data_IF_458691034910
#
_entry.id   IF_458691034910
#
_cell.length_a   1.000
_cell.length_b   1.000
_cell.length_c   1.000
_cell.angle_alpha   90.00
_cell.angle_beta   90.00
_cell.angle_gamma   90.00
#
_symmetry.space_group_name_H-M   'P 1'
#
loop_
_entity.id
_entity.type
_entity.pdbx_description
1 polymer ?
#
# COMPACT_ATOMS: atom_id res chain seq x y z
N UNK A 1 2.91 0.65 -11.84
CA UNK A 1 3.04 1.72 -11.04
C UNK A 1 4.73 2.25 -10.45
N UNK A 2 5.94 1.57 -11.16
CA UNK A 2 6.74 1.60 -10.02
C UNK A 2 7.93 3.09 -10.16
N UNK A 3 8.15 3.34 -11.42
CA UNK A 3 8.69 4.22 -11.86
C UNK A 3 8.82 5.30 -12.57
N UNK A 4 7.83 4.72 -13.57
CA UNK A 4 7.88 5.80 -14.79
C UNK A 4 7.40 7.19 -14.47
N UNK A 5 6.49 7.23 -13.35
CA UNK A 5 5.48 8.10 -12.89
C UNK A 5 6.58 9.59 -12.34
N UNK A 6 7.39 9.22 -11.89
CA UNK A 6 8.50 10.10 -11.31
C UNK A 6 8.88 11.42 -11.56
N UNK A 7 8.81 12.07 -12.75
CA UNK A 7 8.93 13.46 -13.53
C UNK A 7 7.89 13.69 -14.45
N UNK A 8 6.47 13.00 -13.89
CA UNK A 8 5.12 13.57 -14.18
C UNK A 8 4.94 14.22 -12.67
N UNK A 9 3.40 15.30 -13.45
CA UNK A 9 2.62 15.84 -11.76
C UNK A 9 2.09 14.80 -11.59
N UNK A 10 2.00 14.97 -9.77
CA UNK A 10 1.43 14.03 -9.29
C UNK A 10 0.19 14.00 -9.57
N UNK A 11 -0.80 12.79 -9.49
CA UNK A 11 -2.73 12.99 -10.25
C UNK A 11 -3.05 12.69 -9.30
N UNK A 12 -4.06 13.19 -8.95
CA UNK A 12 -4.72 12.25 -7.59
C UNK A 12 -6.00 10.96 -8.13
N UNK A 13 -5.54 10.02 -8.18
CA UNK A 13 -6.32 8.80 -8.65
C UNK A 13 -7.08 8.34 -7.52
N UNK A 14 -8.70 8.50 -7.23
CA UNK A 14 -9.24 7.60 -6.39
C UNK A 14 -9.11 6.53 -6.85
N UNK A 15 -8.37 5.64 -6.02
CA UNK A 15 -8.07 4.06 -6.37
C UNK A 15 -9.28 3.15 -5.72
N UNK A 16 -10.46 3.46 -5.79
CA UNK A 16 -11.79 2.42 -5.36
C UNK A 16 -11.80 1.97 -6.58
N UNK A 17 -12.22 0.47 -6.46
CA UNK A 17 -12.73 -0.47 -7.62
C UNK A 17 -14.24 -0.62 -7.31
N UNK A 18 -15.51 -0.56 -7.87
CA UNK A 18 -16.59 -0.66 -7.67
C UNK A 18 -16.62 -1.96 -7.09
N UNK A 19 -15.41 -3.04 -7.76
CA UNK A 19 -15.80 -4.54 -6.99
C UNK A 19 -15.77 -4.68 -5.18
N UNK A 20 -15.23 -3.49 -5.10
CA UNK A 20 -14.79 -3.25 -3.18
C UNK A 20 -16.45 -3.49 -2.99
N UNK A 21 -17.31 -2.73 -3.06
CA UNK A 21 -18.77 -2.81 -2.64
C UNK A 21 -19.85 -4.25 -2.59
N UNK A 22 -18.87 -5.22 -3.81
CA UNK A 22 -19.31 -6.27 -3.88
C UNK A 22 -18.79 -7.21 -3.11
N UNK A 23 -17.62 -7.23 -2.73
CA UNK A 23 -16.82 -7.91 -1.71
C UNK A 23 -17.10 -7.68 -0.22
N UNK A 24 -17.41 -6.84 0.08
CA UNK A 24 -17.13 -5.52 1.34
C UNK A 24 -18.43 -6.54 2.18
N UNK A 25 -19.58 -7.12 1.86
CA UNK A 25 -20.16 -8.04 2.85
C UNK A 25 -19.84 -9.35 3.41
N UNK A 26 -18.78 -9.81 2.23
CA UNK A 26 -17.67 -10.87 3.25
C UNK A 26 -16.77 -10.67 3.64
N UNK A 27 -16.12 -9.21 3.44
CA UNK A 27 -15.22 -8.87 4.73
C UNK A 27 -15.73 -8.35 5.70
N UNK A 28 -17.58 -8.54 6.04
CA UNK A 28 -18.19 -8.12 7.04
C UNK A 28 -18.28 -9.44 7.81
N UNK A 29 -18.41 -10.37 7.27
CA UNK A 29 -18.58 -11.81 7.67
C UNK A 29 -17.84 -12.13 8.55
N UNK A 30 -16.57 -12.35 7.59
CA UNK A 30 -15.24 -12.72 8.35
C UNK A 30 -14.67 -11.67 9.16
N UNK A 31 -15.17 -10.57 9.40
CA UNK A 31 -14.39 -9.56 10.59
C UNK A 31 -15.19 -9.95 11.95
N UNK A 32 -16.57 -10.32 11.76
CA UNK A 32 -18.03 -10.51 12.89
C UNK A 32 -17.01 -11.82 13.27
N UNK A 33 -17.09 -13.03 12.30
CA UNK A 33 -16.41 -14.51 12.69
C UNK A 33 -15.00 -14.70 13.68
N UNK A 34 -14.50 -14.04 13.17
CA UNK A 34 -12.85 -13.71 14.31
C UNK A 34 -13.38 -13.00 15.47
N UNK A 35 -14.46 -11.75 15.36
CA UNK A 35 -14.25 -11.55 16.89
C UNK A 35 -15.37 -11.98 17.71
N UNK A 36 -16.50 -12.98 17.25
CA UNK A 36 -17.09 -12.99 17.97
C UNK A 36 -16.50 -13.84 19.19
N UNK A 37 -15.35 -14.51 18.44
CA UNK A 37 -15.09 -15.50 19.76
C UNK A 37 -14.36 -14.70 21.09
N UNK A 38 -14.39 -13.22 21.04
CA UNK A 38 -13.83 -12.45 21.87
C UNK A 38 -14.51 -11.74 22.42
N UNK A 39 -15.90 -11.27 21.87
CA UNK A 39 -16.74 -10.20 22.28
C UNK A 39 -17.24 -10.42 24.13
N UNK A 40 -16.97 -9.34 24.47
CA UNK A 40 -17.08 -9.39 26.13
C UNK A 40 -18.16 -8.99 26.30
N UNK A 41 -19.09 -10.34 26.38
CA UNK A 41 -20.39 -10.38 26.88
C UNK A 41 -21.24 -10.10 28.45
N UNK A 42 -20.10 -9.30 29.42
CA UNK A 42 -20.17 -9.43 30.61
C UNK A 42 -20.56 -7.60 30.58
N UNK A 43 -20.18 -6.52 29.64
CA UNK A 43 -20.97 -5.68 29.97
C UNK A 43 -22.19 -5.17 28.92
N UNK A 44 -23.52 -5.63 29.66
CA UNK A 44 -24.66 -4.65 29.28
C UNK A 44 -24.58 -3.59 28.49
N UNK A 45 -24.00 -2.85 28.69
CA UNK A 45 -23.65 -1.03 27.97
C UNK A 45 -23.71 -1.73 26.75
N UNK A 46 -23.23 -2.75 25.90
CA UNK A 46 -22.56 -2.63 24.65
C UNK A 46 -23.19 -3.75 24.33
N UNK A 47 -24.33 -3.39 23.16
CA UNK A 47 -24.96 -4.48 22.41
C UNK A 47 -24.09 -4.85 21.38
N UNK A 48 -24.13 -5.99 20.88
CA UNK A 48 -23.33 -7.03 20.05
C UNK A 48 -23.94 -7.93 18.76
N UNK A 49 -23.66 -7.70 17.50
CA UNK A 49 -24.04 -8.61 16.57
C UNK A 49 -24.08 -9.96 16.56
N UNK A 50 -25.13 -10.33 17.10
CA UNK A 50 -25.61 -11.91 16.85
C UNK A 50 -24.92 -12.49 15.66
N UNK A 51 -23.89 -13.38 15.80
CA UNK A 51 -23.34 -14.20 14.59
C UNK A 51 -22.96 -15.58 14.99
N UNK A 52 -23.54 -16.51 14.10
CA UNK A 52 -23.19 -17.89 14.13
C UNK A 52 -21.74 -18.28 14.46
N UNK A 53 -21.12 -19.27 15.40
CA UNK A 53 -20.04 -19.45 15.82
C UNK A 53 -19.70 -20.60 14.88
N UNK A 54 -19.04 -20.86 14.24
CA UNK A 54 -18.63 -21.80 13.15
C UNK A 54 -17.03 -22.83 14.14
N UNK A 55 -16.84 -23.63 15.20
CA UNK A 55 -16.26 -24.54 14.98
C UNK A 55 -16.41 -26.01 14.10
N UNK A 56 -15.41 -25.82 13.18
CA UNK A 56 -14.81 -26.83 12.03
C UNK A 56 -16.06 -27.04 11.31
N UNK A 57 -15.83 -26.45 9.65
CA UNK A 57 -16.10 -26.88 8.65
C UNK A 57 -15.41 -27.26 7.27
N UNK A 58 -16.24 -28.18 6.57
CA UNK A 58 -15.69 -28.81 5.53
C UNK A 58 -16.13 -27.81 4.35
N UNK A 59 -15.51 -28.01 3.11
CA UNK A 59 -15.64 -26.76 1.95
C UNK A 59 -17.23 -26.52 1.78
N UNK A 60 -17.76 -27.67 1.72
CA UNK A 60 -19.15 -27.69 1.43
C UNK A 60 -20.12 -26.90 2.01
N UNK A 61 -19.84 -27.23 3.37
CA UNK A 61 -20.47 -26.13 4.50
C UNK A 61 -19.79 -24.82 4.49
N UNK A 62 -18.87 -24.44 4.42
CA UNK A 62 -17.95 -23.32 4.15
C UNK A 62 -18.93 -22.28 3.40
N UNK A 63 -19.63 -22.58 2.43
CA UNK A 63 -20.14 -21.90 1.25
C UNK A 63 -21.57 -21.64 2.02
N UNK A 64 -22.23 -22.85 2.39
CA UNK A 64 -23.53 -22.85 3.26
C UNK A 64 -23.55 -22.16 4.36
N UNK A 65 -22.35 -22.01 4.54
CA UNK A 65 -21.89 -20.87 6.07
C UNK A 65 -21.94 -19.67 5.59
N UNK A 66 -21.56 -19.32 4.44
CA UNK A 66 -21.60 -17.70 4.13
C UNK A 66 -23.28 -17.51 3.58
N UNK A 67 -24.01 -18.39 2.93
CA UNK A 67 -25.07 -17.48 2.70
C UNK A 67 -26.06 -17.88 3.99
N UNK A 68 -26.36 -19.24 4.93
CA UNK A 68 -26.32 -18.37 5.66
C UNK A 68 -26.27 -17.16 7.03
N UNK A 69 -24.68 -16.87 6.92
CA UNK A 69 -24.58 -15.77 7.52
C UNK A 69 -25.12 -14.48 6.87
N UNK A 70 -24.87 -14.57 5.48
CA UNK A 70 -25.53 -13.05 4.49
C UNK A 70 -26.80 -13.37 5.00
N UNK A 71 -27.85 -14.42 4.50
CA UNK A 71 -28.77 -14.15 5.51
C UNK A 71 -29.57 -13.62 6.39
N UNK A 72 -28.73 -14.14 8.01
CA UNK A 72 -28.99 -13.90 9.35
C UNK A 72 -28.78 -12.16 9.05
N UNK A 73 -27.71 -12.11 9.23
CA UNK A 73 -27.39 -11.33 8.89
C UNK A 73 -28.53 -9.88 7.91
N UNK A 74 -28.81 -10.25 7.32
CA UNK A 74 -30.10 -9.41 6.42
C UNK A 74 -31.28 -9.54 7.11
N UNK A 75 -31.53 -11.09 7.45
CA UNK A 75 -33.05 -11.00 8.67
C UNK A 75 -33.21 -9.90 10.08
N UNK A 76 -31.76 -10.17 10.85
CA UNK A 76 -31.73 -9.29 12.08
C UNK A 76 -31.39 -7.91 12.04
N UNK A 77 -30.55 -7.41 11.28
CA UNK A 77 -30.10 -6.04 10.57
C UNK A 77 -30.22 -5.67 9.42
N UNK A 78 -30.65 -6.18 8.36
CA UNK A 78 -31.40 -5.35 7.25
C UNK A 78 -29.76 -5.25 6.52
N UNK A 79 -30.31 -4.66 5.03
CA UNK A 79 -29.03 -4.22 4.37
C UNK A 79 -27.99 -3.71 4.96
N UNK A 80 -28.14 -2.49 5.63
CA UNK A 80 -27.60 -1.35 6.64
C UNK A 80 -26.89 -2.55 7.57
N UNK A 81 -26.94 -4.06 8.19
CA UNK A 81 -26.17 -4.73 8.76
C UNK A 81 -24.73 -4.86 7.44
N UNK A 82 -25.11 -5.70 6.54
CA UNK A 82 -24.16 -6.13 5.43
C UNK A 82 -23.00 -4.80 5.14
N UNK A 83 -23.36 -3.48 5.27
CA UNK A 83 -22.73 -3.13 5.10
C UNK A 83 -22.55 -2.07 6.19
N UNK A 84 -22.27 -2.46 7.41
CA UNK A 84 -21.60 -1.41 9.28
C UNK A 84 -20.55 -1.34 9.03
N UNK A 85 -20.17 -0.17 8.96
CA UNK A 85 -18.78 0.10 8.80
C UNK A 85 -17.98 0.71 7.58
N UNK A 86 -18.41 0.83 6.27
CA UNK A 86 -18.19 1.20 4.79
C UNK A 86 -17.66 2.31 5.12
N UNK A 87 -18.57 3.33 5.71
CA UNK A 87 -18.66 4.97 5.18
C UNK A 87 -17.28 5.21 5.86
N UNK A 88 -17.29 4.67 7.28
CA UNK A 88 -15.44 5.06 7.78
C UNK A 88 -14.26 4.42 7.33
N UNK A 89 -14.70 3.38 6.38
CA UNK A 89 -13.14 2.39 5.92
C UNK A 89 -13.27 3.30 4.36
N UNK A 90 -14.52 3.76 4.08
CA UNK A 90 -14.19 4.64 2.61
C UNK A 90 -13.42 5.64 2.83
N UNK A 91 -13.90 6.63 3.93
CA UNK A 91 -13.30 7.54 4.57
C UNK A 91 -11.83 7.40 4.67
N UNK A 92 -11.20 6.38 5.15
CA UNK A 92 -9.94 5.45 5.42
C UNK A 92 -9.24 5.96 4.49
N UNK A 93 -9.91 5.19 3.65
CA UNK A 93 -9.28 4.46 2.29
C UNK A 93 -9.32 6.27 1.36
N UNK A 94 -9.49 7.54 1.14
CA UNK A 94 -9.90 8.18 0.22
C UNK A 94 -8.82 9.41 0.81
N UNK A 95 -8.62 9.64 3.05
CA UNK A 95 -7.90 10.17 3.56
C UNK A 95 -6.80 9.79 3.44
N UNK A 96 -6.41 8.43 3.33
CA UNK A 96 -4.97 7.59 3.29
C UNK A 96 -4.68 8.83 1.66
N UNK A 97 -5.43 8.47 0.57
CA UNK A 97 -5.11 8.92 -0.50
C UNK A 97 -4.54 10.19 -0.46
N UNK A 98 -5.72 10.94 -0.06
CA UNK A 98 -5.41 12.75 -0.06
C UNK A 98 -4.01 13.20 0.75
N UNK A 99 -4.04 12.64 1.89
CA UNK A 99 -2.94 12.94 2.47
C UNK A 99 -1.81 12.44 1.57
N UNK A 100 -1.59 11.39 1.28
CA UNK A 100 -0.31 10.60 0.41
C UNK A 100 -0.21 11.71 -0.90
N UNK A 101 -1.30 12.39 -1.52
CA UNK A 101 -1.17 13.38 -2.72
C UNK A 101 -0.74 14.50 -2.23
N UNK A 102 -0.89 14.89 -1.01
CA UNK A 102 -0.76 16.33 -0.53
C UNK A 102 0.67 16.50 -0.29
N UNK A 103 1.28 15.41 0.53
CA UNK A 103 2.68 14.87 1.00
C UNK A 103 3.78 15.09 -0.58
N UNK A 104 3.37 14.21 -1.72
CA UNK A 104 4.39 14.46 -3.06
C UNK A 104 3.29 15.38 -3.79
N UNK A 105 2.68 16.31 -4.10
CA UNK A 105 2.34 17.41 -4.25
C UNK A 105 3.70 18.44 -3.76
N UNK A 106 3.49 18.73 -2.19
CA UNK A 106 4.15 19.48 -1.42
C UNK A 106 5.86 18.89 -1.79
N UNK A 107 6.19 17.78 -2.33
CA UNK A 107 7.70 17.57 -2.22
C UNK A 107 7.99 18.09 -3.38
N UNK A 108 7.07 17.27 -4.51
CA UNK A 108 7.24 17.75 -5.72
C UNK A 108 7.78 19.57 -6.06
N UNK A 109 6.89 20.11 -5.36
CA UNK A 109 7.08 21.53 -5.31
C UNK A 109 8.27 22.11 -4.37
N UNK A 110 8.49 21.78 -3.30
CA UNK A 110 9.88 21.55 -3.00
C UNK A 110 11.42 21.14 -4.00
N UNK A 111 10.93 19.97 -4.82
CA UNK A 111 12.28 19.96 -5.65
C UNK A 111 12.38 20.90 -6.46
N UNK A 112 11.41 21.23 -7.19
CA UNK A 112 11.09 22.04 -8.35
C UNK A 112 11.71 23.35 -8.28
N UNK A 113 11.24 24.05 -6.88
CA UNK A 113 11.87 25.42 -6.41
C UNK A 113 13.44 25.16 -6.32
N UNK A 114 13.78 24.17 -5.73
CA UNK A 114 15.47 24.31 -5.66
C UNK A 114 16.21 24.25 -6.58
N UNK A 115 15.57 23.00 -7.77
CA UNK A 115 15.98 22.61 -9.18
C UNK A 115 16.11 24.00 -10.33
N UNK A 116 15.07 25.35 -9.85
CA UNK A 116 15.16 26.47 -10.65
C UNK A 116 16.58 27.33 -9.72
N UNK A 117 16.52 27.01 -8.19
CA UNK A 117 17.65 27.68 -7.50
C UNK A 117 18.74 27.57 -8.29
N UNK A 118 19.37 25.93 -8.71
CA UNK A 118 20.26 25.63 -8.98
C UNK A 118 20.77 25.95 -10.20
N UNK A 119 19.82 26.05 -11.10
CA UNK A 119 19.44 26.39 -12.42
C UNK A 119 20.36 27.91 -12.79
N UNK A 120 19.91 28.35 -11.28
CA UNK A 120 20.14 29.98 -11.33
C UNK A 120 21.45 30.09 -11.21
N UNK A 121 22.00 29.85 -9.66
CA UNK A 121 23.50 29.77 -9.36
C UNK A 121 24.15 29.10 -10.28
N UNK A 122 23.95 28.16 -11.46
CA UNK A 122 24.83 27.72 -12.19
C UNK A 122 25.28 28.17 -13.83
N UNK A 123 23.90 29.03 -13.54
CA UNK A 123 24.17 30.16 -15.13
C UNK A 123 24.84 30.88 -15.00
N UNK A 124 25.14 31.45 -13.43
CA UNK A 124 25.75 32.68 -12.41
C UNK A 124 27.34 32.00 -12.84
N UNK A 125 27.56 30.90 -12.52
CA UNK A 125 28.61 30.14 -12.46
C UNK A 125 29.30 30.23 -13.69
N UNK A 126 28.48 29.60 -15.04
CA UNK A 126 29.05 29.08 -16.44
C UNK A 126 29.26 30.87 -16.84
N UNK A 127 28.76 31.74 -16.69
CA UNK A 127 28.93 33.43 -16.90
C UNK A 127 30.95 33.52 -16.52
N UNK A 128 30.98 33.11 -15.03
CA UNK A 128 32.16 33.38 -14.47
C UNK A 128 33.58 32.26 -15.33
N UNK A 129 33.37 31.02 -14.96
CA UNK A 129 33.60 29.92 -15.59
C UNK A 129 34.69 29.61 -16.67
N UNK A 130 33.31 30.20 -18.14
CA UNK A 130 33.96 30.83 -19.55
C UNK A 130 35.04 31.68 -19.36
N UNK A 131 34.82 32.93 -18.67
CA UNK A 131 35.81 33.89 -18.38
C UNK A 131 37.32 33.55 -18.10
N UNK A 132 36.98 32.68 -17.36
CA UNK A 132 38.37 31.88 -16.68
C UNK A 132 39.45 31.25 -17.57
N UNK A 133 38.11 30.01 -17.96
CA UNK A 133 38.88 28.96 -19.70
C UNK A 133 39.48 29.83 -20.41
N UNK A 134 38.75 30.88 -21.31
CA UNK A 134 39.30 31.65 -21.98
C UNK A 134 40.40 32.35 -21.93
N UNK A 135 40.95 32.71 -20.40
CA UNK A 135 42.41 33.38 -20.13
C UNK A 135 42.98 32.19 -20.16
N UNK A 136 42.82 31.07 -20.11
CA UNK A 136 43.74 30.18 -19.43
C UNK A 136 44.21 29.12 -21.15
N UNK A 137 43.06 29.50 -21.89
CA UNK A 137 43.08 28.59 -23.37
C UNK A 137 44.13 29.62 -24.12
N UNK A 138 44.28 30.84 -23.67
CA UNK A 138 45.12 32.00 -24.06
C UNK A 138 46.56 31.91 -23.47
N UNK A 139 47.02 31.91 -22.37
CA UNK A 139 47.95 30.94 -21.82
C UNK A 139 48.82 29.96 -22.20
N UNK A 140 48.01 28.88 -22.14
CA UNK A 140 48.05 27.56 -22.51
C UNK A 140 48.75 27.28 -24.07
N UNK A 141 48.20 28.19 -25.50
CA UNK A 141 48.59 27.78 -26.80
C UNK A 141 49.95 28.68 -26.91
N UNK A 142 50.60 29.20 -25.96
CA UNK A 142 51.94 29.25 -26.09
C UNK A 142 52.89 28.04 -25.67
N UNK A 143 52.43 26.91 -24.91
CA UNK A 143 53.55 26.39 -24.62
C UNK A 143 53.34 24.61 -25.02
N UNK A 144 52.53 24.14 -25.66
CA UNK A 144 52.15 22.74 -25.38
C UNK A 144 52.17 22.20 -26.94
N UNK A 145 53.07 21.52 -27.59
CA UNK A 145 53.04 21.21 -29.07
C UNK A 145 52.05 19.60 -29.47
N UNK A 146 52.04 18.72 -27.92
CA UNK A 146 51.64 17.41 -28.24
C UNK A 146 49.85 17.23 -27.96
N UNK A 147 49.03 16.55 -29.09
CA UNK A 147 48.02 16.53 -29.48
C UNK A 147 47.65 15.06 -28.41
N UNK A 148 47.92 14.51 -28.42
CA UNK A 148 47.54 13.54 -27.86
C UNK A 148 47.54 13.05 -26.14
N UNK A 149 48.38 14.32 -25.24
CA UNK A 149 47.78 14.50 -23.89
C UNK A 149 46.29 15.14 -23.72
N UNK A 150 45.98 16.05 -24.81
CA UNK A 150 44.55 16.84 -24.65
C UNK A 150 43.49 15.80 -24.79
N UNK A 151 43.68 14.27 -25.89
CA UNK A 151 42.49 13.93 -26.40
C UNK A 151 42.75 12.82 -25.20
N UNK A 152 43.50 11.92 -24.22
CA UNK A 152 43.40 11.56 -23.01
C UNK A 152 42.70 12.27 -21.83
N UNK A 153 43.03 13.39 -21.53
CA UNK A 153 42.49 14.11 -20.54
C UNK A 153 41.16 13.96 -20.75
N UNK A 154 41.10 14.75 -22.21
CA UNK A 154 39.65 14.54 -22.36
C UNK A 154 38.31 13.13 -22.33
N UNK A 155 39.23 12.27 -22.47
CA UNK A 155 38.54 11.02 -22.67
C UNK A 155 38.38 10.82 -21.10
N UNK A 156 39.46 10.95 -20.20
CA UNK A 156 39.04 10.93 -18.57
C UNK A 156 38.17 11.50 -17.77
N UNK A 157 37.90 12.51 -18.49
CA UNK A 157 37.12 13.67 -17.92
C UNK A 157 36.01 13.44 -18.49
N UNK A 158 35.31 12.68 -19.57
CA UNK A 158 34.36 12.27 -19.77
C UNK A 158 33.89 10.90 -19.63
N UNK A 159 35.10 9.74 -19.04
CA UNK A 159 34.67 8.34 -18.31
C UNK A 159 34.16 8.99 -16.41
N UNK A 160 34.94 10.16 -15.98
CA UNK A 160 34.89 10.24 -14.76
C UNK A 160 33.21 10.78 -14.53
N UNK A 161 32.70 11.83 -15.39
CA UNK A 161 31.30 12.58 -15.86
C UNK A 161 30.37 11.29 -15.66
N UNK A 162 30.51 10.70 -16.76
CA UNK A 162 29.46 9.32 -16.59
C UNK A 162 29.60 8.85 -15.45
N UNK A 163 30.46 8.43 -15.06
CA UNK A 163 30.71 7.91 -13.63
C UNK A 163 29.79 8.62 -12.53
N UNK A 164 30.48 9.55 -12.39
CA UNK A 164 29.32 10.27 -11.47
C UNK A 164 28.19 10.85 -12.06
N UNK A 165 27.57 11.02 -13.02
CA UNK A 165 26.15 11.04 -13.67
C UNK A 165 25.48 9.32 -13.12
N UNK A 166 26.09 8.14 -13.40
CA UNK A 166 25.56 7.18 -12.93
C UNK A 166 25.39 6.93 -11.18
N UNK A 167 26.11 7.88 -10.95
CA UNK A 167 26.17 7.26 -9.08
C UNK A 167 25.46 8.40 -8.41
N UNK A 168 25.82 9.66 -9.29
CA UNK A 168 23.92 10.76 -9.22
C UNK A 168 22.76 10.31 -9.22
N UNK A 169 22.30 9.36 -10.52
CA UNK A 169 21.29 8.74 -10.96
C UNK A 169 20.98 7.63 -9.84
N UNK A 170 21.85 6.75 -9.47
CA UNK A 170 21.36 5.77 -8.28
C UNK A 170 21.32 6.48 -6.95
N UNK A 171 21.66 7.61 -6.79
CA UNK A 171 21.51 8.50 -5.22
C UNK A 171 19.88 8.84 -5.03
N UNK A 172 19.71 9.14 -6.62
CA UNK A 172 18.51 10.39 -6.66
C UNK A 172 17.00 8.91 -6.92
N UNK A 173 17.07 7.81 -7.82
CA UNK A 173 16.21 7.28 -7.42
C UNK A 173 16.29 6.44 -5.80
N UNK A 174 16.70 6.67 -5.04
CA UNK A 174 16.98 5.73 -3.72
C UNK A 174 16.28 6.54 -2.73
N UNK A 175 16.65 8.13 -2.79
CA UNK A 175 16.08 9.57 -2.26
C UNK A 175 14.77 8.84 -2.15
N UNK A 176 14.44 9.39 -3.78
CA UNK A 176 13.08 9.18 -4.30
C UNK A 176 12.14 8.14 -3.62
N UNK A 177 12.64 6.78 -3.14
CA UNK A 177 12.23 6.01 -2.77
C UNK A 177 11.83 5.44 -1.20
N UNK A 178 12.94 6.56 -1.01
CA UNK A 178 12.61 6.28 0.40
C UNK A 178 11.32 7.33 1.17
N UNK A 179 11.31 8.62 0.79
CA UNK A 179 10.58 9.77 0.50
C UNK A 179 8.96 9.36 -0.13
N UNK A 180 8.84 8.38 -1.15
CA UNK A 180 7.43 7.54 -1.35
C UNK A 180 7.17 6.65 -0.21
N UNK A 181 7.94 5.97 0.09
CA UNK A 181 7.70 4.87 1.67
C UNK A 181 7.05 5.75 3.02
N UNK A 182 8.20 6.72 3.00
CA UNK A 182 7.83 7.51 3.96
C UNK A 182 6.32 8.14 4.08
N UNK A 183 5.76 8.71 2.84
CA UNK A 183 4.74 9.60 2.86
C UNK A 183 3.27 8.22 3.10
N UNK A 184 3.56 7.15 2.76
CA UNK A 184 2.78 6.53 2.54
C UNK A 184 2.39 5.55 4.06
N UNK A 185 3.24 5.66 5.21
CA UNK A 185 3.28 5.16 6.13
C UNK A 185 2.81 6.89 7.43
N UNK A 186 3.37 8.32 7.07
CA UNK A 186 2.44 8.80 7.58
C UNK A 186 0.96 9.21 6.94
N UNK A 187 0.43 8.66 5.67
CA UNK A 187 -0.43 9.02 5.53
C UNK A 187 -1.65 7.95 6.18
N UNK A 188 -0.59 6.69 6.39
CA UNK A 188 -1.48 5.54 7.31
C UNK A 188 -1.66 6.18 8.11
N UNK A 189 -0.31 6.25 8.97
CA UNK A 189 -0.61 6.81 10.28
C UNK A 189 -2.10 7.69 11.19
N UNK A 190 -1.74 8.69 9.79
CA UNK A 190 -2.78 9.85 9.91
C UNK A 190 -4.18 9.44 9.65
N UNK A 191 -4.37 8.49 8.58
CA UNK A 191 -5.71 8.12 8.35
C UNK A 191 -6.39 6.63 9.10
N UNK A 192 -4.99 6.26 10.40
CA UNK A 192 -5.62 4.97 11.19
C UNK A 192 -7.12 5.01 11.30
N UNK A 193 -7.02 5.97 12.66
CA UNK A 193 -8.33 5.92 13.66
C UNK A 193 -9.33 5.29 12.91
N UNK A 194 -9.89 6.46 11.65
CA UNK A 194 -11.01 5.75 10.49
C UNK A 194 -11.18 4.35 10.35
N UNK A 195 -10.03 3.39 10.49
CA UNK A 195 -9.61 2.54 9.98
C UNK A 195 -10.11 1.48 11.30
N UNK A 196 -9.93 1.84 12.87
CA UNK A 196 -10.19 1.57 13.72
C UNK A 196 -11.54 1.69 14.06
N UNK A 197 -12.46 2.80 13.89
CA UNK A 197 -13.37 3.39 14.22
C UNK A 197 -14.32 2.03 13.19
N UNK A 198 -14.00 1.87 11.74
CA UNK A 198 -14.69 1.19 10.54
C UNK A 198 -14.62 -0.62 11.26
N UNK A 199 -13.67 -0.81 12.06
CA UNK A 199 -13.47 -2.41 12.60
C UNK A 199 -14.79 -2.35 13.68
N UNK A 200 -14.22 -1.98 14.72
CA UNK A 200 -15.56 -1.17 16.08
C UNK A 200 -17.13 -1.71 15.53
N UNK A 201 -17.24 -0.91 14.16
CA UNK A 201 -18.34 -0.20 14.03
C UNK A 201 -19.14 -1.56 13.53
N UNK A 202 -18.29 -2.59 12.75
CA UNK A 202 -19.00 -3.96 12.29
C UNK A 202 -19.48 -4.67 13.63
N UNK A 203 -19.01 -4.74 14.33
CA UNK A 203 -19.18 -5.65 15.97
C UNK A 203 -20.33 -4.70 16.73
N UNK A 204 -20.50 -3.74 16.78
CA UNK A 204 -21.28 -2.76 17.00
C UNK A 204 -22.83 -2.87 16.77
N UNK A 205 -23.89 -3.11 17.75
CA UNK A 205 -25.27 -3.36 17.24
C UNK A 205 -26.16 -1.80 18.04
N UNK A 206 -26.56 -1.40 17.10
CA UNK A 206 -27.32 -0.19 17.60
C UNK A 206 -28.41 -0.20 16.02
N UNK A 207 -28.91 -0.85 15.89
CA UNK A 207 -29.94 -0.73 14.60
C UNK A 207 -30.86 0.08 14.73
N UNK A 208 -31.35 0.55 15.99
CA UNK A 208 -32.62 1.75 15.93
C UNK A 208 -32.10 3.00 15.50
N UNK A 209 -30.59 3.09 15.95
CA UNK A 209 -29.72 4.54 15.41
C UNK A 209 -29.71 4.65 14.28
N UNK A 210 -29.21 6.17 14.14
CA UNK A 210 -29.03 6.46 12.52
C UNK A 210 -27.26 6.29 12.73
N UNK A 211 -26.95 6.17 11.44
CA UNK A 211 -25.55 5.85 11.14
C UNK A 211 -24.39 6.82 11.78
N UNK A 212 -24.89 7.93 11.81
CA UNK A 212 -23.98 9.28 12.28
C UNK A 212 -23.93 8.98 14.03
N UNK A 213 -25.35 8.46 14.51
CA UNK A 213 -25.11 8.37 16.11
C UNK A 213 -24.10 7.08 16.54
N UNK A 214 -24.11 5.91 15.55
CA UNK A 214 -23.64 5.46 16.00
C UNK A 214 -22.10 5.43 16.08
N UNK A 215 -21.25 6.01 14.91
CA UNK A 215 -20.32 6.52 14.39
C UNK A 215 -20.06 7.69 16.13
N UNK A 216 -20.80 8.19 16.30
CA UNK A 216 -20.46 9.38 17.42
C UNK A 216 -20.80 8.19 18.66
N UNK A 217 -21.42 7.48 18.96
CA UNK A 217 -21.61 6.62 20.59
C UNK A 217 -19.77 5.45 20.09
N UNK A 218 -19.46 5.46 19.11
CA UNK A 218 -18.02 4.22 19.23
C UNK A 218 -16.95 5.31 19.25
N UNK A 219 -16.81 6.30 18.64
CA UNK A 219 -16.06 7.66 19.25
C UNK A 219 -16.01 7.94 20.83
N UNK A 220 -17.14 7.92 21.56
CA UNK A 220 -17.20 8.51 22.61
C UNK A 220 -16.49 7.14 23.20
N UNK A 221 -17.39 6.24 23.05
CA UNK A 221 -17.29 4.73 23.67
C UNK A 221 -15.34 4.96 23.73
N UNK A 222 -14.57 4.79 22.33
CA UNK A 222 -13.37 4.39 22.25
C UNK A 222 -12.61 5.42 23.37
N UNK A 223 -13.03 6.61 23.36
CA UNK A 223 -12.73 7.78 24.09
C UNK A 223 -12.26 7.56 25.45
N UNK A 224 -13.56 7.54 25.87
CA UNK A 224 -13.95 6.87 27.30
C UNK A 224 -13.29 5.72 28.30
N UNK A 225 -12.99 4.71 27.68
CA UNK A 225 -12.91 3.78 27.59
C UNK A 225 -11.14 3.75 27.66
N UNK A 226 -10.90 3.93 26.16
CA UNK A 226 -9.29 3.98 26.29
C UNK A 226 -8.32 4.83 25.60
N UNK A 227 -9.33 6.52 25.93
CA UNK A 227 -8.71 7.54 25.61
C UNK A 227 -7.78 8.05 24.10
N UNK A 228 -7.04 8.48 23.96
CA UNK A 228 -6.67 8.55 22.61
C UNK A 228 -5.63 7.24 21.89
N UNK A 229 -5.38 6.47 22.88
CA UNK A 229 -4.54 5.38 22.63
C UNK A 229 -5.05 3.96 22.05
N UNK A 230 -6.72 4.29 22.31
CA UNK A 230 -8.12 3.42 21.75
C UNK A 230 -8.11 3.53 20.22
N UNK A 231 -7.64 4.34 19.81
CA UNK A 231 -7.93 4.68 17.90
C UNK A 231 -6.28 4.51 17.62
N UNK A 232 -5.48 3.80 17.93
CA UNK A 232 -4.50 4.00 17.55
C UNK A 232 -3.83 2.25 17.73
N UNK A 233 -4.61 1.80 18.82
CA UNK A 233 -4.58 0.14 19.02
C UNK A 233 -4.15 -0.72 18.25
N UNK A 234 -3.14 -1.17 18.07
CA UNK A 234 -3.24 -2.01 16.56
C UNK A 234 -2.36 -1.86 15.96
N UNK A 235 -2.05 -0.34 15.42
CA UNK A 235 -1.25 0.25 14.33
C UNK A 235 0.13 -0.56 14.28
N UNK A 236 0.61 -0.86 14.78
CA UNK A 236 2.25 -1.59 14.68
C UNK A 236 1.47 -2.70 13.39
N UNK A 237 0.93 -3.61 14.13
CA UNK A 237 0.36 -4.84 13.22
C UNK A 237 0.11 -4.38 11.62
N UNK A 238 -0.94 -3.51 11.72
CA UNK A 238 -1.38 -2.76 10.50
C UNK A 238 -0.17 -2.19 9.54
N UNK A 239 0.88 -1.53 10.32
CA UNK A 239 1.80 -1.11 9.47
C UNK A 239 3.38 -2.45 9.26
N UNK A 240 3.36 -3.00 9.73
CA UNK A 240 3.57 -4.45 9.37
C UNK A 240 3.29 -4.77 8.07
N UNK A 241 1.95 -5.46 8.42
CA UNK A 241 1.16 -5.76 7.42
C UNK A 241 1.44 -4.99 6.01
N UNK A 242 1.38 -3.79 5.93
CA UNK A 242 2.03 -3.16 4.74
C UNK A 242 3.16 -2.55 4.46
N UNK A 243 3.99 -3.02 5.09
CA UNK A 243 5.62 -2.79 4.91
C UNK A 243 5.56 -4.71 3.98
N UNK A 244 5.35 -5.52 4.58
CA UNK A 244 5.35 -6.62 3.80
C UNK A 244 4.80 -6.31 2.45
N UNK A 245 3.82 -6.17 2.40
CA UNK A 245 2.98 -5.77 0.84
C UNK A 245 4.17 -4.71 -0.50
N UNK A 246 4.98 -3.92 0.84
CA UNK A 246 6.08 -2.87 -0.19
C UNK A 246 7.38 -4.21 -0.44
N UNK A 247 7.61 -4.40 0.64
CA UNK A 247 8.42 -5.27 -0.02
C UNK A 247 8.78 -6.37 -0.84
N UNK A 248 7.22 -6.76 -0.80
CA UNK A 248 6.83 -7.69 -2.16
C UNK A 248 6.83 -6.73 -3.56
N UNK A 249 6.55 -5.65 -3.12
CA UNK A 249 6.09 -4.46 -4.73
C UNK A 249 7.98 -4.21 -5.15
N UNK A 250 8.68 -4.17 -4.52
CA UNK A 250 9.71 -3.70 -4.47
C UNK A 250 10.63 -4.91 -5.06
N UNK A 251 10.54 -6.18 -4.40
CA UNK A 251 11.41 -7.23 -4.93
C UNK A 251 10.82 -7.23 -6.30
N UNK A 252 9.23 -7.30 -6.44
CA UNK A 252 9.27 -7.76 -8.38
C UNK A 252 9.58 -6.93 -8.93
N UNK A 253 9.75 -5.77 -8.91
CA UNK A 253 9.71 -4.34 -9.30
C UNK A 253 11.67 -4.77 -9.79
N UNK A 254 12.25 -5.09 -8.79
CA UNK A 254 13.69 -4.82 -9.10
C UNK A 254 13.88 -6.89 -9.54
N UNK A 255 13.41 -7.53 -9.98
CA UNK A 255 13.56 -8.95 -9.82
C UNK A 255 12.85 -8.62 -11.61
N UNK A 256 11.65 -8.31 -11.96
CA UNK A 256 10.92 -8.55 -13.61
C UNK A 256 11.14 -6.94 -13.89
N UNK A 257 11.26 -6.01 -13.95
CA UNK A 257 11.12 -4.97 -14.61
C UNK A 257 11.85 -4.70 -15.70
N UNK A 258 12.93 -5.19 -15.81
CA UNK A 258 14.34 -5.43 -17.06
C UNK A 258 13.55 -6.72 -17.85
N UNK A 259 12.82 -7.61 -17.24
CA UNK A 259 12.92 -8.74 -18.30
C UNK A 259 11.36 -9.20 -18.83
N UNK A 260 9.89 -8.81 -18.13
CA UNK A 260 8.97 -8.52 -18.38
C UNK A 260 8.24 -7.24 -19.10
N UNK A 261 7.08 -7.66 -19.69
CA UNK A 261 6.06 -6.60 -20.26
C UNK A 261 5.13 -6.63 -19.16
N UNK A 262 4.70 -5.06 -18.69
CA UNK A 262 3.82 -4.55 -17.57
C UNK A 262 2.81 -5.12 -17.35
N UNK A 263 2.16 -6.22 -18.14
CA UNK A 263 0.55 -6.77 -17.81
C UNK A 263 1.41 -8.07 -17.19
N UNK A 264 2.30 -8.43 -17.74
CA UNK A 264 3.01 -9.75 -16.67
C UNK A 264 2.98 -9.75 -15.52
N UNK A 265 3.90 -8.43 -15.43
CA UNK A 265 4.00 -7.84 -13.98
C UNK A 265 3.28 -7.86 -13.18
N UNK A 266 1.91 -7.44 -13.64
CA UNK A 266 0.79 -6.51 -13.00
C UNK A 266 0.35 -8.09 -12.60
N UNK A 267 0.11 -9.42 -13.18
CA UNK A 267 -0.50 -10.27 -13.52
C UNK A 267 0.55 -11.44 -12.12
N UNK A 268 1.73 -11.40 -12.33
CA UNK A 268 2.67 -11.82 -11.53
C UNK A 268 2.68 -11.24 -9.85
N UNK A 269 2.41 -9.65 -9.34
CA UNK A 269 2.32 -8.87 -8.72
C UNK A 269 0.52 -9.69 -7.73
N UNK A 270 0.01 -9.68 -8.65
CA UNK A 270 -1.59 -10.26 -8.57
C UNK A 270 -1.72 -11.56 -7.68
N UNK A 271 -0.60 -12.30 -8.32
CA UNK A 271 -0.77 -13.75 -8.04
C UNK A 271 0.34 -14.19 -6.29
N UNK A 272 1.19 -13.23 -6.69
CA UNK A 272 2.68 -13.33 -5.63
C UNK A 272 1.52 -12.56 -4.36
N UNK A 273 1.24 -11.57 -4.25
CA UNK A 273 0.59 -10.53 -3.22
C UNK A 273 -0.89 -11.79 -2.79
N UNK A 274 -1.14 -12.53 -3.44
CA UNK A 274 -2.44 -13.37 -2.48
C UNK A 274 -1.54 -14.56 -2.48
N UNK A 275 -0.83 -14.72 -2.36
CA UNK A 275 0.43 -16.05 -1.81
C UNK A 275 0.87 -15.47 -0.07
N UNK A 276 1.20 -13.74 -0.12
CA UNK A 276 1.84 -13.29 0.59
C UNK A 276 0.51 -13.06 1.44
N UNK A 277 -0.48 -12.62 1.21
CA UNK A 277 -1.79 -12.50 2.27
C UNK A 277 -2.47 -13.72 2.63
N UNK A 278 -2.33 -14.91 1.68
CA UNK A 278 -2.32 -16.26 2.54
C UNK A 278 -1.93 -16.56 3.72
N UNK A 279 -0.18 -16.35 3.31
CA UNK A 279 0.29 -16.56 4.45
C UNK A 279 0.19 -15.96 5.84
N UNK A 280 0.05 -14.77 5.44
CA UNK A 280 0.06 -13.61 6.47
C UNK A 280 -1.16 -13.40 7.02
N UNK A 281 -2.09 -14.49 6.91
CA UNK A 281 -3.86 -14.17 6.89
C UNK A 281 -3.60 -14.47 8.52
N UNK A 282 -3.12 -15.63 9.25
CA UNK A 282 -2.96 -15.47 11.08
C UNK A 282 -2.87 -13.95 12.28
N UNK A 283 -1.76 -12.98 10.81
CA UNK A 283 -1.48 -11.94 11.52
C UNK A 283 -2.30 -10.75 10.94
N UNK A 284 -3.22 -10.69 9.88
CA UNK A 284 -3.98 -10.18 9.42
C UNK A 284 -5.37 -10.57 10.34
N UNK A 285 -5.06 -11.46 10.69
CA UNK A 285 -6.75 -11.67 11.84
C UNK A 285 -6.38 -11.46 13.19
N UNK A 286 -5.41 -11.30 13.23
CA UNK A 286 -4.77 -10.70 14.63
C UNK A 286 -4.89 -9.34 14.89
N UNK A 287 -4.43 -8.77 13.13
CA UNK A 287 -4.34 -7.11 13.57
C UNK A 287 -6.23 -6.36 13.35
N UNK A 288 -7.19 -7.65 12.92
CA UNK A 288 -8.62 -7.39 13.48
C UNK A 288 -8.97 -6.88 14.52
N UNK A 289 -8.63 -7.98 15.40
CA UNK A 289 -8.74 -8.25 16.54
C UNK A 289 -8.20 -7.36 17.51
N UNK A 290 -6.74 -6.92 17.07
CA UNK A 290 -6.07 -5.63 18.20
C UNK A 290 -6.95 -4.45 17.64
N UNK A 291 -7.55 -4.08 17.04
CA UNK A 291 -7.91 -3.00 16.56
C UNK A 291 -9.27 -2.97 17.20
N UNK A 292 -9.79 -4.25 17.27
CA UNK A 292 -11.16 -3.93 18.54
C UNK A 292 -11.38 -4.31 19.83
N UNK A 293 -10.05 -4.76 20.36
CA UNK A 293 -9.80 -4.90 21.99
C UNK A 293 -10.12 -3.35 22.14
N UNK A 294 -11.03 -3.08 23.27
CA UNK A 294 -10.81 -2.23 23.95
C UNK A 294 -11.91 -2.32 25.33
N UNK A 295 -12.08 -2.49 26.55
CA UNK A 295 -12.48 -2.86 27.97
C UNK A 295 -14.29 -3.03 27.64
N UNK A 296 -14.43 -2.07 26.80
CA UNK A 296 -16.35 -2.47 26.47
C UNK A 296 -16.63 -3.24 25.24
N UNK A 297 -15.60 -3.51 24.68
CA UNK A 297 -15.52 -4.39 23.08
C UNK A 297 -15.65 -5.89 22.85
N UNK A 298 -14.05 -6.05 22.95
CA UNK A 298 -13.33 -7.18 22.59
C UNK A 298 -12.21 -7.46 23.82
N UNK A 299 -12.32 -8.88 24.50
CA UNK A 299 -11.39 -9.06 25.65
C UNK A 299 -10.16 -8.67 24.86
N UNK A 300 -8.79 -8.26 25.85
CA UNK A 300 -7.39 -8.27 25.69
C UNK A 300 -7.01 -9.42 25.47
N UNK A 301 -6.80 -9.46 24.09
CA UNK A 301 -5.40 -10.89 23.75
C UNK A 301 -4.36 -10.91 23.23
N UNK A 302 -3.38 -11.08 24.29
CA UNK A 302 -1.87 -11.37 23.42
C UNK A 302 -1.87 -11.90 22.27
N UNK A 303 -1.05 -11.48 21.03
CA UNK A 303 -0.60 -12.31 19.90
C UNK A 303 -0.12 -13.67 20.18
N UNK A 304 0.52 -13.99 21.51
CA UNK A 304 0.76 -15.46 21.49
C UNK A 304 -0.72 -16.33 22.68
N UNK A 305 -1.52 -15.57 22.64
CA UNK A 305 -2.62 -16.64 23.19
C UNK A 305 -3.39 -16.49 21.63
N UNK A 306 -3.72 -15.82 21.15
CA UNK A 306 -4.36 -15.70 19.88
C UNK A 306 -3.74 -16.97 18.57
N UNK A 307 -2.26 -16.83 18.92
CA UNK A 307 -1.93 -17.36 17.79
C UNK A 307 -1.82 -19.19 18.57
N UNK A 308 -1.86 -19.80 19.79
CA UNK A 308 -2.38 -20.64 20.46
C UNK A 308 -3.32 -21.48 20.08
N UNK A 309 -4.31 -20.58 19.78
CA UNK A 309 -5.48 -21.19 19.62
C UNK A 309 -5.84 -21.00 18.35
N UNK A 310 -5.17 -20.78 17.12
CA UNK A 310 -5.33 -20.62 15.99
C UNK A 310 -4.93 -22.17 15.01
N UNK A 311 -6.64 -22.14 14.11
CA UNK A 311 -6.71 -23.09 13.42
C UNK A 311 -5.46 -23.61 12.73
N UNK A 312 -4.43 -24.19 13.29
CA UNK A 312 -2.81 -24.69 12.00
C UNK A 312 -3.06 -25.61 11.24
N UNK A 313 -3.63 -26.18 11.07
CA UNK A 313 -4.47 -27.26 10.39
C UNK A 313 -5.16 -27.10 9.20
N UNK A 314 -6.00 -26.33 9.25
CA UNK A 314 -6.53 -25.49 8.14
C UNK A 314 -6.32 -24.63 7.55
N UNK A 315 -5.42 -23.86 8.26
CA UNK A 315 -4.90 -22.83 7.70
C UNK A 315 -3.56 -23.26 7.09
N UNK A 316 -2.99 -24.23 7.36
CA UNK A 316 -1.69 -24.96 6.14
C UNK A 316 -2.21 -25.52 5.17
N UNK A 317 -3.19 -26.22 5.00
CA UNK A 317 -3.91 -26.57 4.24
C UNK A 317 -4.24 -25.79 3.09
N UNK A 318 -4.75 -24.46 3.52
CA UNK A 318 -5.45 -23.36 3.26
C UNK A 318 -3.94 -22.51 1.92
N UNK A 319 -2.89 -22.73 3.09
CA UNK A 319 -1.58 -22.24 2.26
C UNK A 319 -1.32 -23.00 1.24
N UNK A 320 -0.93 -24.46 1.09
CA UNK A 320 -0.71 -25.87 0.27
C UNK A 320 -1.59 -25.24 -0.70
N UNK A 321 -2.92 -25.63 -0.91
CA UNK A 321 -3.80 -25.24 -1.96
C UNK A 321 -3.72 -24.09 -2.89
N UNK A 322 -3.38 -22.83 -1.77
CA UNK A 322 -2.76 -21.57 -2.39
C UNK A 322 -1.43 -21.62 -3.15
N UNK A 323 -1.10 -21.88 -2.72
CA UNK A 323 0.91 -21.89 -3.69
C UNK A 323 0.59 -22.72 -4.83
N UNK A 324 -0.53 -23.81 -4.81
CA UNK A 324 -0.04 -24.98 -5.74
C UNK A 324 -0.96 -24.12 -7.02
N UNK A 325 -1.98 -23.79 -6.76
CA UNK A 325 -2.76 -22.81 -7.51
C UNK A 325 -2.26 -21.66 -8.33
N UNK A 326 -1.66 -20.45 -7.39
CA UNK A 326 -0.41 -20.18 -7.35
C UNK A 326 1.05 -20.62 -8.58
N UNK A 327 1.62 -21.84 -8.23
CA UNK A 327 1.67 -21.87 -8.72
C UNK A 327 1.77 -22.43 -10.47
N UNK A 328 0.27 -22.96 -10.64
CA UNK A 328 0.12 -23.64 -11.92
C UNK A 328 0.11 -22.10 -12.49
N UNK A 329 -0.89 -21.07 -12.00
CA UNK A 329 -0.94 -19.40 -12.93
C UNK A 329 0.33 -19.60 -13.40
N UNK A 330 1.52 -19.14 -12.58
CA UNK A 330 3.29 -18.74 -12.72
C UNK A 330 3.88 -19.57 -13.74
N UNK A 331 2.73 -21.00 -13.73
CA UNK A 331 3.47 -22.00 -15.45
C UNK A 331 2.58 -21.22 -16.42
N UNK A 332 1.14 -21.64 -16.03
CA UNK A 332 0.26 -20.91 -17.45
C UNK A 332 0.96 -19.52 -18.02
N UNK A 333 1.03 -18.49 -16.98
CA UNK A 333 2.21 -17.32 -17.36
C UNK A 333 3.46 -17.37 -18.14
N UNK A 334 4.21 -18.07 -17.69
CA UNK A 334 5.46 -18.67 -17.85
C UNK A 334 5.40 -19.24 -19.82
N UNK A 335 4.15 -19.97 -19.98
CA UNK A 335 3.85 -20.85 -21.44
C UNK A 335 3.23 -19.74 -22.29
N UNK A 336 2.88 -18.79 -21.85
CA UNK A 336 2.39 -17.51 -22.77
C UNK A 336 3.33 -17.43 -23.71
N UNK A 337 2.35 -17.39 -24.56
CA UNK A 337 4.26 -16.57 -25.76
C UNK A 337 4.60 -15.44 -24.97
N UNK A 338 6.33 -15.47 -25.71
CA UNK A 338 6.85 -13.71 -25.52
C UNK A 338 5.87 -12.93 -26.41
N UNK A 339 5.03 -12.08 -25.94
CA UNK A 339 4.66 -10.81 -26.68
C UNK A 339 6.09 -10.04 -27.41
N UNK A 340 5.73 -10.12 -28.61
CA UNK A 340 6.85 -9.74 -30.18
C UNK A 340 7.52 -8.69 -29.32
N UNK A 341 8.97 -8.00 -29.45
CA UNK A 341 8.95 -6.92 -29.20
C UNK A 341 8.33 -6.18 -29.75
N UNK A 342 7.59 -5.30 -29.13
CA UNK A 342 7.52 -3.99 -30.12
C UNK A 342 8.33 -3.60 -30.44
N UNK A 343 8.75 -3.20 -32.00
CA UNK A 343 9.64 -2.91 -32.56
C UNK A 343 9.21 -0.99 -32.00
N UNK A 344 10.73 -0.63 -31.80
CA UNK A 344 11.07 0.59 -31.17
C UNK A 344 10.16 1.58 -32.12
N UNK A 345 9.29 2.00 -32.71
CA UNK A 345 8.46 2.16 -33.49
C UNK A 345 7.11 3.20 -32.56
N UNK A 346 7.07 3.01 -31.67
CA UNK A 346 5.79 4.08 -31.43
C UNK A 346 6.39 4.70 -29.90
N UNK A 347 7.47 5.51 -30.16
CA UNK A 347 8.09 6.34 -29.06
C UNK A 347 7.68 7.58 -29.42
N UNK A 348 6.99 7.90 -30.64
CA UNK A 348 6.91 9.37 -31.38
C UNK A 348 5.86 9.77 -31.62
N UNK A 349 4.28 8.44 -31.62
CA UNK A 349 3.06 8.94 -32.04
C UNK A 349 2.14 8.90 -30.86
N UNK A 350 2.05 9.53 -29.89
CA UNK A 350 1.11 10.26 -28.82
C UNK A 350 1.26 11.41 -28.24
N UNK A 351 2.00 12.49 -28.99
CA UNK A 351 2.19 13.81 -28.18
C UNK A 351 1.11 13.95 -29.17
N UNK A 352 0.08 14.88 -28.93
CA UNK A 352 -1.31 15.89 -29.20
C UNK A 352 -2.58 14.78 -30.10
N UNK A 353 -2.83 14.60 -28.74
CA UNK A 353 -4.65 14.89 -28.71
C UNK A 353 -4.99 14.25 -27.49
N UNK A 354 -5.42 15.18 -26.88
CA UNK A 354 -7.03 14.87 -25.20
C UNK A 354 -6.39 13.64 -25.12
N UNK A 355 -6.01 13.56 -23.43
CA UNK A 355 -6.28 12.90 -22.30
C UNK A 355 -5.03 13.21 -21.48
#
# INVERSE_FOLDING_TARGET
MLIEKYDEKPKFEIGFSPLYFISYPLYNIQCRSILQKYLNHYDTSVAYNDFINVNNLNIKTYIIYIVNSLHQIYKDEGLKGLYNGVIPMLAHIVSKRSIYYLLENIHYSLLKRMRKEKKRESQEKKGSMSNYENRLIYEKEDTNNFIGDVINFNIVKHMNFVKEENNCVKKKYFHLSFYHTLYEYISSILSYPLLNISTKMIIFQNNSKSLLQNLRNIIHLTYAYDGVYGFFRGINNFLIIQSLDKLLNCFLYKTFSNRCSYDKVLTIKVVLSTCLNTIIAPYIQYSILNRSQSYGLCKDTTFNQFFRNFHWKSHLSNVSVGLAVAGVQLIIIALMPKDTPKNDEVVHKEKDEYF
#
